data_IF_621628371598
#
_entry.id   IF_621628371598
#
_cell.length_a   1.000
_cell.length_b   1.000
_cell.length_c   1.000
_cell.angle_alpha   90.00
_cell.angle_beta   90.00
_cell.angle_gamma   90.00
#
_symmetry.space_group_name_H-M   'P 1'
#
loop_
_entity.id
_entity.type
_entity.pdbx_description
1 polymer ?
#
# COMPACT_ATOMS: atom_id res chain seq x y z
N UNK A 1 28.93 11.65 -20.24
CA UNK A 1 29.99 10.79 -20.96
C UNK A 1 29.95 9.75 -20.14
N UNK A 2 29.54 8.26 -21.44
CA UNK A 2 29.24 7.10 -21.10
C UNK A 2 28.26 6.35 -20.32
N UNK A 3 27.75 5.60 -20.90
CA UNK A 3 27.61 4.82 -21.66
C UNK A 3 26.07 4.66 -22.40
N UNK A 4 25.79 4.59 -23.83
CA UNK A 4 24.97 3.69 -24.64
C UNK A 4 24.92 2.71 -24.38
N UNK A 5 23.81 1.74 -25.23
CA UNK A 5 23.25 0.62 -25.64
C UNK A 5 23.40 -0.93 -25.37
N UNK A 6 23.09 -1.68 -25.11
CA UNK A 6 22.98 -3.06 -25.68
C UNK A 6 21.21 -3.38 -26.09
N UNK A 7 21.42 -3.06 -28.17
CA UNK A 7 21.45 -4.25 -28.65
C UNK A 7 20.46 -5.73 -28.18
N UNK A 8 19.40 -5.56 -29.10
CA UNK A 8 19.10 -6.89 -29.49
C UNK A 8 19.72 -7.56 -30.00
N UNK A 9 19.70 -9.23 -29.60
CA UNK A 9 19.62 -10.25 -30.43
C UNK A 9 18.42 -11.32 -30.59
N UNK A 10 17.97 -11.41 -31.73
CA UNK A 10 17.25 -12.53 -31.67
C UNK A 10 17.66 -14.03 -31.73
N UNK A 11 17.06 -14.68 -31.07
CA UNK A 11 16.99 -15.93 -30.41
C UNK A 11 15.89 -16.79 -30.99
N UNK A 12 15.89 -18.24 -31.81
CA UNK A 12 15.63 -18.84 -32.38
C UNK A 12 14.12 -19.69 -31.39
N UNK A 13 12.73 -19.24 -31.70
CA UNK A 13 11.79 -20.06 -30.92
C UNK A 13 12.11 -22.02 -31.15
N UNK A 14 11.95 -22.23 -29.96
CA UNK A 14 11.69 -23.58 -29.99
C UNK A 14 10.48 -24.28 -28.88
N UNK A 15 9.36 -24.64 -29.26
CA UNK A 15 8.63 -25.24 -28.94
C UNK A 15 8.35 -25.82 -27.96
N UNK A 16 7.37 -25.98 -26.74
CA UNK A 16 6.90 -26.87 -26.05
C UNK A 16 7.76 -27.31 -24.58
N UNK A 17 7.29 -26.91 -23.54
CA UNK A 17 7.23 -26.73 -22.08
C UNK A 17 6.34 -26.52 -21.10
N UNK A 18 4.90 -27.24 -21.19
CA UNK A 18 4.27 -26.32 -20.15
C UNK A 18 4.97 -27.03 -18.51
N UNK A 19 5.51 -26.38 -18.38
CA UNK A 19 6.50 -26.42 -16.69
C UNK A 19 5.29 -25.79 -15.81
N UNK A 20 4.07 -26.67 -15.55
CA UNK A 20 3.37 -25.65 -14.02
C UNK A 20 4.42 -26.20 -13.25
N UNK A 21 4.87 -24.64 -12.42
CA UNK A 21 5.78 -24.67 -11.37
C UNK A 21 5.27 -25.13 -10.39
N UNK A 22 5.10 -26.10 -9.81
CA UNK A 22 4.48 -26.61 -8.88
C UNK A 22 5.87 -26.45 -7.71
N UNK A 23 5.32 -25.34 -6.76
CA UNK A 23 6.38 -25.14 -5.78
C UNK A 23 6.21 -26.41 -5.07
N UNK A 24 7.21 -26.73 -4.24
CA UNK A 24 7.09 -27.94 -3.61
C UNK A 24 6.61 -28.01 -2.17
N UNK A 25 5.95 -28.67 -1.66
CA UNK A 25 5.42 -28.87 -0.03
C UNK A 25 6.67 -28.26 0.67
N UNK A 26 5.71 -27.27 1.28
CA UNK A 26 6.41 -25.94 1.92
C UNK A 26 6.82 -26.83 3.55
N UNK A 27 8.27 -26.46 3.73
CA UNK A 27 9.23 -26.84 4.77
C UNK A 27 8.96 -25.40 5.46
N UNK A 28 8.68 -25.28 6.92
CA UNK A 28 8.37 -23.94 7.87
C UNK A 28 10.57 -23.76 7.79
N UNK A 29 10.30 -22.27 7.60
CA UNK A 29 11.69 -21.47 7.68
C UNK A 29 11.78 -20.37 9.05
N UNK A 30 13.10 -20.87 9.18
CA UNK A 30 13.13 -19.25 10.20
C UNK A 30 12.30 -18.10 9.65
N UNK A 31 11.45 -17.31 10.77
CA UNK A 31 11.64 -16.08 10.12
C UNK A 31 12.75 -15.04 9.83
N UNK A 32 12.42 -14.57 9.04
CA UNK A 32 13.53 -13.40 8.30
C UNK A 32 12.94 -12.18 8.10
N UNK A 33 13.30 -11.06 8.57
CA UNK A 33 12.57 -10.00 8.11
C UNK A 33 13.06 -9.54 7.08
N UNK A 34 11.87 -8.15 6.14
CA UNK A 34 12.43 -8.03 5.16
C UNK A 34 11.87 -6.45 5.05
N UNK A 35 12.25 -5.83 4.44
CA UNK A 35 11.53 -4.77 3.97
C UNK A 35 10.30 -4.85 2.80
N UNK A 36 9.24 -3.93 2.59
CA UNK A 36 8.09 -4.21 1.90
C UNK A 36 7.80 -2.68 1.66
N UNK A 37 6.99 -2.75 0.68
CA UNK A 37 5.97 -1.67 0.72
C UNK A 37 4.72 -1.15 0.74
N UNK A 38 3.89 -2.06 0.98
CA UNK A 38 2.62 -2.10 1.78
C UNK A 38 2.33 -3.44 3.12
N UNK A 39 2.53 -2.01 4.19
CA UNK A 39 2.60 -2.93 5.52
C UNK A 39 1.01 -4.21 5.21
N UNK A 40 0.41 -4.30 4.62
CA UNK A 40 -0.20 -5.30 4.70
C UNK A 40 0.24 -7.03 4.02
N UNK A 41 -0.01 -6.57 2.53
CA UNK A 41 0.57 -7.34 1.54
C UNK A 41 2.28 -8.15 2.18
N UNK A 42 2.90 -6.96 2.60
CA UNK A 42 4.67 -7.16 2.88
C UNK A 42 4.75 -8.09 4.21
N UNK A 43 3.27 -7.67 5.49
CA UNK A 43 3.03 -8.52 6.30
C UNK A 43 2.92 -10.51 5.99
N UNK A 44 1.41 -10.24 5.60
CA UNK A 44 1.06 -11.51 4.81
C UNK A 44 1.95 -12.19 3.83
N UNK A 45 2.95 -11.78 2.82
CA UNK A 45 3.82 -12.41 2.01
C UNK A 45 4.77 -13.09 3.29
N UNK A 46 5.48 -12.38 4.06
CA UNK A 46 6.62 -12.83 5.18
C UNK A 46 6.06 -13.95 6.23
N UNK A 47 4.99 -13.92 6.44
CA UNK A 47 4.14 -14.86 7.44
C UNK A 47 4.37 -16.55 6.71
N UNK A 48 3.70 -16.07 4.85
CA UNK A 48 3.45 -16.98 4.20
C UNK A 48 4.88 -17.57 3.94
N UNK A 49 5.71 -17.07 3.61
CA UNK A 49 7.07 -17.27 3.44
C UNK A 49 7.67 -18.26 4.61
N UNK A 50 7.84 -17.80 6.03
CA UNK A 50 7.80 -18.28 6.82
C UNK A 50 7.77 -20.24 7.36
N UNK A 51 6.22 -19.71 6.75
CA UNK A 51 5.39 -21.33 6.08
C UNK A 51 5.49 -22.25 5.11
N UNK A 52 7.05 -21.35 4.20
CA UNK A 52 7.37 -22.35 2.92
C UNK A 52 6.84 -21.76 2.18
N UNK A 53 5.93 -21.11 1.86
CA UNK A 53 5.21 -20.52 0.11
C UNK A 53 5.97 -19.51 -0.36
N UNK A 54 6.84 -19.88 -0.95
CA UNK A 54 7.57 -18.38 -1.58
C UNK A 54 6.44 -17.82 -2.50
N UNK A 55 6.04 -16.67 -2.41
CA UNK A 55 5.18 -15.73 -2.76
C UNK A 55 5.38 -14.48 -2.18
N UNK A 56 5.92 -13.60 -3.56
CA UNK A 56 5.93 -11.87 -3.40
C UNK A 56 5.00 -11.50 -3.48
N UNK A 57 5.47 -10.22 -2.23
CA UNK A 57 4.25 -9.09 -1.87
C UNK A 57 3.41 -8.72 -2.91
N UNK A 58 4.29 -8.16 -4.46
CA UNK A 58 3.10 -8.09 -5.00
C UNK A 58 2.26 -8.71 -5.49
N UNK A 59 2.68 -10.15 -5.65
CA UNK A 59 2.10 -11.02 -5.67
C UNK A 59 0.42 -11.35 -4.33
N UNK A 60 0.45 -11.22 -3.20
CA UNK A 60 -0.29 -11.47 -2.05
C UNK A 60 -1.24 -9.68 -2.64
N UNK A 61 -0.34 -8.44 -3.02
CA UNK A 61 -1.10 -7.17 -2.85
C UNK A 61 -2.03 -7.32 -4.14
N UNK A 62 -1.74 -7.97 -5.33
CA UNK A 62 -2.94 -8.15 -6.56
C UNK A 62 -3.56 -8.94 -6.35
N UNK A 63 -3.93 -10.20 -5.59
CA UNK A 63 -4.73 -11.22 -5.02
C UNK A 63 -5.33 -10.76 -4.12
N UNK A 64 -5.29 -10.02 -3.20
CA UNK A 64 -6.14 -9.36 -1.81
C UNK A 64 -7.12 -8.58 -2.38
N UNK A 65 -6.68 -8.18 -3.57
CA UNK A 65 -7.20 -6.79 -4.29
C UNK A 65 -7.45 -5.66 -3.63
N UNK A 66 -8.51 -4.38 -3.76
CA UNK A 66 -8.12 -2.98 -3.25
C UNK A 66 -7.25 -2.53 -3.75
N UNK A 67 -6.46 -2.60 -4.26
CA UNK A 67 -5.89 -1.48 -5.30
C UNK A 67 -7.11 -0.25 -5.60
N UNK A 68 -6.56 0.68 -5.99
CA UNK A 68 -7.54 1.76 -6.61
C UNK A 68 -7.36 3.17 -6.21
N UNK A 69 -8.18 3.84 -5.95
CA UNK A 69 -8.19 5.04 -5.82
C UNK A 69 -9.29 5.36 -4.96
N UNK A 70 -9.27 6.14 -3.46
CA UNK A 70 -9.94 6.55 -2.54
C UNK A 70 -9.86 8.11 -2.26
N UNK A 71 -10.96 8.80 -1.98
CA UNK A 71 -11.17 10.22 -2.17
C UNK A 71 -12.11 10.84 -1.15
N UNK A 72 -11.39 11.30 0.14
CA UNK A 72 -12.25 11.76 1.51
C UNK A 72 -12.02 12.86 1.31
N UNK A 73 -12.75 14.15 0.41
CA UNK A 73 -12.87 15.34 0.79
C UNK A 73 -13.04 15.89 2.18
N UNK A 74 -12.67 16.86 2.84
CA UNK A 74 -12.85 17.31 4.14
C UNK A 74 -13.38 18.67 3.82
N UNK A 75 -14.27 19.18 4.80
CA UNK A 75 -14.68 20.36 5.19
C UNK A 75 -13.80 21.58 5.38
N UNK A 76 -14.11 23.04 4.95
CA UNK A 76 -13.77 24.03 5.20
C UNK A 76 -11.67 23.61 4.82
N UNK A 77 -10.89 24.53 5.66
CA UNK A 77 -9.59 24.08 5.23
C UNK A 77 -9.00 22.72 5.10
N UNK A 78 -9.52 22.06 5.93
CA UNK A 78 -9.08 20.55 6.45
C UNK A 78 -8.40 20.07 5.44
N UNK A 79 -7.45 19.44 5.06
CA UNK A 79 -6.96 18.83 3.75
C UNK A 79 -7.67 17.43 3.17
N UNK A 80 -7.67 17.50 2.16
CA UNK A 80 -8.75 16.34 1.47
C UNK A 80 -7.53 15.14 1.55
N UNK A 81 -8.10 13.77 1.96
CA UNK A 81 -7.21 13.09 1.73
C UNK A 81 -7.22 11.83 0.69
N UNK A 82 -6.38 11.34 0.36
CA UNK A 82 -6.26 10.20 -0.83
C UNK A 82 -5.83 8.61 -0.32
N UNK A 83 -6.32 8.00 -0.74
CA UNK A 83 -5.51 6.70 -0.82
C UNK A 83 -5.74 5.82 -1.67
N UNK A 84 -4.65 5.03 -2.05
CA UNK A 84 -4.06 4.31 -2.96
C UNK A 84 -5.07 2.81 -3.28
N UNK A 85 -6.00 2.84 -2.06
CA UNK A 85 -6.24 1.59 -1.88
C UNK A 85 -7.80 1.53 -1.11
N UNK A 86 -8.93 0.68 -1.69
CA UNK A 86 -10.25 0.88 -1.29
C UNK A 86 -10.48 -0.23 0.20
N UNK A 87 -10.23 -0.44 0.81
CA UNK A 87 -10.47 -1.19 2.15
C UNK A 87 -9.10 -1.59 2.99
N UNK A 88 -9.03 -2.29 4.28
CA UNK A 88 -7.89 -2.56 4.88
C UNK A 88 -8.28 -4.06 4.98
N UNK A 89 -7.32 -5.02 4.69
CA UNK A 89 -6.84 -6.27 5.41
C UNK A 89 -8.06 -6.91 4.76
N UNK A 90 -8.43 -7.39 3.44
CA UNK A 90 -9.68 -7.96 3.01
C UNK A 90 -9.40 -9.46 3.01
N UNK A 91 -8.01 -9.37 2.92
CA UNK A 91 -7.79 -11.03 3.04
C UNK A 91 -8.15 -12.34 1.50
N UNK A 92 -8.45 -11.49 0.84
CA UNK A 92 -9.32 -12.48 -0.35
C UNK A 92 -7.60 -13.17 -1.39
N UNK A 93 -6.26 -13.13 -0.88
CA UNK A 93 -5.32 -13.53 -1.12
C UNK A 93 -5.37 -14.44 -0.63
N UNK A 94 -5.32 -14.60 0.84
CA UNK A 94 -5.35 -15.93 1.52
C UNK A 94 -6.55 -16.87 1.88
N UNK A 95 -7.82 -16.20 1.13
CA UNK A 95 -9.08 -17.23 0.52
C UNK A 95 -8.50 -17.68 -0.68
N UNK A 96 -7.81 -16.95 -1.86
CA UNK A 96 -7.74 -17.58 -3.09
C UNK A 96 -6.25 -18.83 -3.02
N UNK A 97 -5.72 -18.72 -2.32
CA UNK A 97 -4.83 -19.17 -1.94
C UNK A 97 -4.90 -20.43 -1.24
N UNK A 98 -6.19 -20.71 -0.25
CA UNK A 98 -6.60 -21.75 0.39
C UNK A 98 -5.80 -21.75 1.87
N UNK A 99 -5.57 -20.47 2.05
CA UNK A 99 -5.04 -20.25 3.67
C UNK A 99 -6.13 -19.70 4.38
N UNK A 100 -6.03 -20.36 5.61
CA UNK A 100 -6.90 -19.87 6.61
C UNK A 100 -6.63 -18.66 7.64
N UNK A 101 -7.16 -17.83 7.85
CA UNK A 101 -6.88 -16.44 8.71
C UNK A 101 -7.99 -16.17 9.74
N UNK A 102 -6.90 -16.53 10.76
CA UNK A 102 -7.82 -16.61 12.27
C UNK A 102 -8.19 -15.31 12.66
N UNK A 103 -8.83 -14.52 13.41
CA UNK A 103 -8.94 -12.90 13.83
C UNK A 103 -9.65 -13.20 15.25
N UNK A 104 -8.50 -12.66 16.06
CA UNK A 104 -8.30 -12.44 17.44
C UNK A 104 -8.64 -11.01 17.96
N UNK A 105 -8.53 -10.85 19.51
CA UNK A 105 -8.48 -9.35 20.19
C UNK A 105 -7.95 -9.66 21.03
N UNK A 106 -7.01 -10.17 21.64
CA UNK A 106 -6.28 -10.48 22.57
C UNK A 106 -6.58 -9.01 23.21
N UNK A 107 -6.86 -8.71 24.24
CA UNK A 107 -6.67 -7.14 25.51
C UNK A 107 -5.62 -7.00 26.00
N UNK A 108 -4.56 -8.06 26.07
CA UNK A 108 -3.62 -7.85 27.17
C UNK A 108 -1.94 -8.24 26.04
N UNK A 109 -1.13 -8.22 26.26
CA UNK A 109 -0.01 -8.37 25.97
C UNK A 109 0.55 -9.80 26.47
N UNK A 110 0.20 -10.17 27.40
CA UNK A 110 0.07 -11.48 27.80
C UNK A 110 -0.84 -12.67 26.86
N UNK A 111 -1.74 -12.32 26.56
CA UNK A 111 -2.83 -13.38 25.54
C UNK A 111 -1.96 -12.71 23.98
N UNK A 112 -1.27 -11.85 23.59
CA UNK A 112 -0.86 -11.67 22.42
C UNK A 112 0.42 -12.94 22.35
N UNK A 113 1.39 -12.77 23.38
CA UNK A 113 1.98 -13.49 23.38
C UNK A 113 1.63 -15.33 23.62
N UNK A 114 0.62 -15.23 24.15
CA UNK A 114 -0.19 -17.10 24.26
C UNK A 114 0.13 -17.17 22.51
N UNK A 115 -0.36 -16.42 21.74
CA UNK A 115 -0.64 -16.63 20.30
C UNK A 115 0.61 -16.91 19.39
N UNK A 116 1.64 -16.28 19.78
CA UNK A 116 3.33 -16.96 19.59
C UNK A 116 4.07 -18.11 19.87
N UNK A 117 3.43 -18.58 20.92
CA UNK A 117 3.49 -20.19 21.31
C UNK A 117 2.79 -20.80 20.44
N UNK A 118 2.24 -20.42 19.33
CA UNK A 118 1.63 -21.42 18.77
C UNK A 118 1.55 -21.45 17.25
N UNK A 119 1.91 -19.77 16.62
CA UNK A 119 2.38 -19.24 15.71
C UNK A 119 3.58 -18.65 15.47
N UNK A 120 4.50 -18.83 14.42
CA UNK A 120 5.59 -18.15 14.12
C UNK A 120 5.86 -16.80 14.05
N UNK A 121 4.56 -16.52 14.00
CA UNK A 121 4.32 -14.73 13.93
C UNK A 121 2.84 -14.61 13.56
N UNK A 122 2.57 -13.48 14.10
CA UNK A 122 1.55 -12.27 14.50
C UNK A 122 1.43 -11.36 13.84
N UNK A 123 0.20 -11.41 12.83
CA UNK A 123 -0.12 -9.77 12.28
C UNK A 123 -0.76 -8.90 13.32
N UNK A 124 -0.52 -8.19 13.58
CA UNK A 124 -1.37 -7.07 14.34
C UNK A 124 -1.43 -5.47 13.87
N UNK A 125 -2.53 -5.26 13.67
CA UNK A 125 -3.24 -3.66 13.86
C UNK A 125 -2.40 -3.07 14.75
N UNK A 126 -1.90 -1.80 14.71
CA UNK A 126 -1.41 -0.48 15.66
C UNK A 126 -1.42 0.68 15.00
N UNK A 127 -1.79 1.86 15.55
CA UNK A 127 -1.94 2.99 15.55
C UNK A 127 -0.33 2.86 15.36
N UNK A 128 0.41 3.82 13.93
CA UNK A 128 1.53 4.31 13.49
C UNK A 128 2.00 4.96 14.50
N UNK A 129 0.91 6.19 14.76
CA UNK A 129 1.70 7.30 15.47
C UNK A 129 2.44 7.14 16.72
N UNK A 130 2.17 6.11 17.28
CA UNK A 130 2.20 5.54 19.13
C UNK A 130 3.58 4.60 18.64
N UNK A 131 3.89 4.25 17.93
CA UNK A 131 5.36 3.41 17.29
C UNK A 131 6.48 4.46 18.17
N UNK A 132 7.15 4.18 19.00
CA UNK A 132 8.22 4.94 19.40
C UNK A 132 9.62 4.99 18.26
N UNK A 133 9.66 4.17 17.49
CA UNK A 133 10.75 3.97 16.59
C UNK A 133 10.19 5.01 15.07
N UNK A 134 8.90 4.83 14.96
CA UNK A 134 8.81 5.62 13.68
C UNK A 134 8.61 7.25 14.51
N UNK A 135 9.36 7.75 15.24
CA UNK A 135 9.32 9.02 15.94
C UNK A 135 8.38 9.87 15.70
N UNK A 136 6.86 10.31 15.67
CA UNK A 136 6.03 10.66 15.25
C UNK A 136 5.10 11.16 16.72
N UNK A 137 5.70 10.60 17.73
CA UNK A 137 5.47 11.32 19.15
C UNK A 137 4.01 11.55 19.48
N UNK A 138 3.22 10.62 18.79
CA UNK A 138 2.05 10.65 19.13
C UNK A 138 0.52 11.47 18.07
N UNK A 139 1.42 12.09 16.89
CA UNK A 139 1.17 12.75 15.77
C UNK A 139 0.66 12.00 14.53
N UNK A 140 -0.07 12.33 13.64
CA UNK A 140 -0.53 11.58 12.34
C UNK A 140 -0.63 9.97 12.64
N UNK A 141 -1.72 10.32 13.61
CA UNK A 141 -2.73 8.63 14.22
C UNK A 141 -3.18 8.30 12.93
N UNK A 142 -2.60 6.95 12.75
CA UNK A 142 -2.95 5.82 11.74
C UNK A 142 -2.90 4.20 12.38
N UNK A 143 -4.56 3.86 12.73
CA UNK A 143 -4.37 2.46 13.50
C UNK A 143 -4.82 1.25 12.61
N UNK A 144 -4.91 1.86 10.85
CA UNK A 144 -4.82 1.13 9.98
C UNK A 144 -3.96 0.30 9.74
N UNK A 145 -2.82 0.75 10.02
CA UNK A 145 -1.43 0.30 10.12
C UNK A 145 -1.32 -1.13 10.62
N UNK A 146 -0.65 -2.07 10.40
CA UNK A 146 -0.17 -3.61 10.43
C UNK A 146 1.21 -3.81 10.72
N UNK A 147 2.34 -4.25 11.59
CA UNK A 147 3.05 -5.45 11.51
C UNK A 147 3.33 -6.16 11.89
N UNK A 148 3.94 -7.38 11.77
CA UNK A 148 4.53 -8.61 12.54
C UNK A 148 5.15 -8.61 13.74
N UNK A 149 4.03 -9.44 14.66
CA UNK A 149 5.22 -9.68 16.00
C UNK A 149 5.77 -11.12 15.65
N UNK A 150 6.93 -11.25 16.24
CA UNK A 150 7.61 -12.38 15.57
C UNK A 150 8.26 -12.91 16.95
N UNK A 151 8.42 -12.66 18.02
CA UNK A 151 9.02 -13.07 19.43
C UNK A 151 8.95 -12.31 20.21
N UNK A 152 8.67 -12.85 21.62
CA UNK A 152 9.03 -12.08 22.70
C UNK A 152 10.66 -11.73 23.68
N UNK A 153 10.76 -11.29 24.10
CA UNK A 153 11.95 -11.13 24.82
C UNK A 153 11.99 -10.10 26.09
N UNK A 154 11.45 -11.34 26.93
CA UNK A 154 11.38 -10.66 28.14
C UNK A 154 10.38 -9.54 28.59
N UNK A 155 9.85 -8.10 28.53
CA UNK A 155 9.10 -7.51 28.21
C UNK A 155 9.03 -6.97 27.24
N UNK A 156 9.93 -7.31 25.98
CA UNK A 156 10.28 -6.36 25.02
C UNK A 156 9.32 -7.33 23.78
N UNK A 157 8.87 -6.88 22.22
CA UNK A 157 8.34 -7.21 21.65
C UNK A 157 9.10 -7.21 20.25
N UNK A 158 9.67 -8.19 19.87
CA UNK A 158 10.39 -8.10 18.37
C UNK A 158 9.44 -8.21 17.21
N UNK A 159 9.70 -7.07 16.39
CA UNK A 159 9.02 -6.54 15.73
C UNK A 159 9.25 -6.40 13.96
N UNK A 160 8.37 -7.29 13.03
CA UNK A 160 8.90 -7.07 11.96
C UNK A 160 8.03 -6.28 11.49
N UNK A 161 8.25 -4.88 11.08
CA UNK A 161 7.81 -3.78 10.47
C UNK A 161 8.14 -3.85 8.81
N UNK A 162 7.76 -3.48 7.79
CA UNK A 162 7.96 -3.77 6.75
C UNK A 162 8.67 -2.24 6.07
N UNK A 163 8.43 -1.47 6.78
CA UNK A 163 9.04 0.03 6.20
C UNK A 163 10.43 0.03 6.79
N UNK A 164 11.24 -1.08 7.74
CA UNK A 164 12.38 -0.49 8.35
C UNK A 164 12.85 -1.83 7.29
N UNK A 165 14.55 -1.70 7.60
CA UNK A 165 15.41 -3.16 7.01
C UNK A 165 15.65 -3.52 7.92
N UNK A 166 15.55 -3.59 9.00
CA UNK A 166 15.43 -4.23 10.36
C UNK A 166 14.62 -4.30 10.96
N UNK A 167 14.80 -5.68 12.17
CA UNK A 167 13.73 -5.57 13.42
C UNK A 167 13.41 -4.67 14.51
N UNK A 168 12.33 -4.36 14.64
CA UNK A 168 12.51 -3.42 15.74
C UNK A 168 12.25 -4.06 17.22
N UNK A 169 12.41 -3.35 18.69
CA UNK A 169 12.01 -3.66 19.57
C UNK A 169 10.82 -2.65 19.91
N UNK A 170 9.76 -3.05 21.16
CA UNK A 170 8.72 -2.15 21.56
C UNK A 170 8.72 -2.96 23.03
N UNK A 171 8.43 -2.27 23.95
CA UNK A 171 8.19 -2.56 25.46
C UNK A 171 6.53 -3.18 25.54
N UNK A 172 6.03 -3.54 25.85
CA UNK A 172 4.90 -4.49 26.44
C UNK A 172 3.90 -3.18 26.49
N UNK A 173 4.10 -2.59 27.28
CA UNK A 173 3.57 -1.07 27.37
C UNK A 173 3.19 -0.04 26.40
N UNK A 174 4.65 0.12 25.79
CA UNK A 174 4.15 0.94 24.65
C UNK A 174 3.15 -0.05 22.98
N UNK A 175 3.65 -0.91 22.94
CA UNK A 175 2.95 -1.84 22.55
C UNK A 175 1.33 -2.23 22.58
N UNK A 176 0.88 -2.25 23.75
CA UNK A 176 -0.42 -2.45 24.50
C UNK A 176 -1.29 -0.78 23.65
N UNK A 177 -0.51 0.21 24.07
CA UNK A 177 -1.12 1.59 23.85
C UNK A 177 -1.11 2.09 22.49
N UNK A 178 -0.43 1.41 21.57
CA UNK A 178 -0.84 1.29 20.01
C UNK A 178 -1.89 0.24 19.57
N UNK A 179 -1.67 -0.55 19.92
CA UNK A 179 -2.56 -1.57 19.81
C UNK A 179 -4.18 -1.39 20.39
N UNK A 180 -4.06 -0.47 21.60
CA UNK A 180 -5.26 -0.18 21.67
C UNK A 180 -6.26 1.13 21.69
N UNK A 181 -5.13 2.08 21.06
CA UNK A 181 -5.67 3.44 20.74
C UNK A 181 -6.73 3.67 20.30
N UNK A 182 -7.52 5.11 20.47
CA UNK A 182 -8.76 5.01 20.07
C UNK A 182 -8.78 6.54 19.73
N UNK A 183 -7.66 6.98 18.95
CA UNK A 183 -7.11 8.45 18.32
C UNK A 183 -7.48 8.16 16.83
N UNK A 184 -7.51 7.23 16.35
CA UNK A 184 -7.41 6.76 14.76
C UNK A 184 -8.95 6.49 14.45
N UNK A 185 -9.59 6.94 14.65
CA UNK A 185 -11.29 6.67 14.10
C UNK A 185 -11.26 7.36 12.82
N UNK A 186 -11.89 6.16 11.84
CA UNK A 186 -12.47 4.69 12.25
C UNK A 186 -12.03 3.92 12.14
N UNK A 187 -10.82 4.23 12.21
CA UNK A 187 -9.66 3.26 11.65
C UNK A 187 -9.00 2.60 13.01
N UNK A 188 -9.13 2.56 14.25
CA UNK A 188 -8.70 2.38 15.27
C UNK A 188 -8.32 0.48 15.16
N UNK A 189 -7.15 0.45 15.87
CA UNK A 189 -6.80 -0.93 15.92
C UNK A 189 -7.42 -2.06 16.82
N UNK A 190 -7.94 -1.63 17.49
CA UNK A 190 -9.29 -2.45 18.34
C UNK A 190 -8.40 -4.04 19.41
N UNK A 191 -7.26 -3.58 18.82
CA UNK A 191 -6.46 -4.96 19.78
C UNK A 191 -6.37 -6.38 18.62
N UNK A 192 -6.91 -5.68 17.40
CA UNK A 192 -6.87 -6.93 16.34
C UNK A 192 -5.39 -7.65 16.42
N UNK A 193 -5.56 -8.51 16.06
CA UNK A 193 -4.68 -9.64 16.02
C UNK A 193 -5.08 -11.17 14.93
N UNK A 194 -3.98 -11.31 13.95
CA UNK A 194 -4.01 -12.46 12.92
C UNK A 194 -2.99 -12.98 13.25
N UNK A 195 -3.73 -14.40 12.70
CA UNK A 195 -3.02 -16.02 12.28
C UNK A 195 -3.56 -16.80 11.34
N UNK A 196 -2.20 -17.22 10.82
CA UNK A 196 -2.58 -17.71 9.57
C UNK A 196 -2.07 -19.34 9.27
N UNK A 197 -3.04 -20.42 9.38
CA UNK A 197 -2.52 -21.29 8.86
C UNK A 197 -1.82 -21.87 7.70
N UNK A 198 -0.69 -22.97 7.85
CA UNK A 198 0.11 -23.35 6.86
C UNK A 198 -0.62 -23.64 5.70
N UNK A 199 -0.31 -23.31 4.40
CA UNK A 199 -0.18 -23.23 2.84
C UNK A 199 -0.68 -24.88 2.91
N UNK A 200 -1.90 -25.69 2.55
CA UNK A 200 -2.15 -27.40 2.44
C UNK A 200 -1.84 -27.68 0.87
N UNK A 201 -1.64 -26.58 -0.33
CA UNK A 201 -1.36 -26.70 -1.89
C UNK A 201 -0.45 -25.74 -2.38
N UNK A 202 -0.28 -25.58 -3.12
CA UNK A 202 0.51 -25.05 -4.20
C UNK A 202 0.14 -23.79 -4.53
N UNK A 203 0.38 -22.50 -4.48
CA UNK A 203 -0.18 -21.64 -5.13
C UNK A 203 -0.24 -21.18 -6.65
N UNK A 204 -1.31 -22.08 -7.41
CA UNK A 204 -1.51 -21.86 -8.65
C UNK A 204 -2.21 -20.19 -9.13
N UNK A 205 -1.00 -19.88 -9.57
CA UNK A 205 -1.41 -18.50 -9.53
C UNK A 205 -2.18 -17.70 -11.26
N UNK A 206 -1.28 -18.70 -12.60
CA UNK A 206 -2.01 -18.78 -13.72
C UNK A 206 -3.66 -18.88 -13.41
N UNK A 207 -4.42 -19.68 -12.46
CA UNK A 207 -5.57 -19.80 -12.51
C UNK A 207 -6.37 -18.85 -11.51
N UNK A 208 -5.62 -18.49 -10.20
CA UNK A 208 -6.59 -17.33 -9.23
C UNK A 208 -6.27 -15.94 -9.90
N UNK A 209 -5.46 -15.64 -10.69
CA UNK A 209 -4.96 -14.25 -10.86
C UNK A 209 -5.52 -13.69 -11.73
N UNK A 210 -6.14 -14.35 -12.66
CA UNK A 210 -7.56 -14.01 -13.73
C UNK A 210 -8.67 -13.35 -12.48
N UNK A 211 -8.87 -13.85 -11.94
CA UNK A 211 -10.17 -13.66 -11.04
C UNK A 211 -9.90 -12.19 -9.69
N UNK A 212 -9.04 -12.34 -9.47
CA UNK A 212 -8.45 -11.00 -8.72
C UNK A 212 -8.30 -9.88 -10.06
N UNK A 213 -7.67 -9.67 -10.89
CA UNK A 213 -7.90 -9.06 -12.17
C UNK A 213 -9.25 -8.27 -12.46
N UNK A 214 -10.19 -9.30 -12.61
CA UNK A 214 -11.96 -9.13 -13.00
C UNK A 214 -11.92 -8.69 -11.90
N UNK A 215 -12.01 -8.67 -10.57
CA UNK A 215 -12.39 -7.86 -9.21
C UNK A 215 -11.83 -6.61 -9.60
N UNK A 216 -10.42 -6.45 -9.62
CA UNK A 216 -9.73 -5.16 -9.74
C UNK A 216 -10.72 -3.90 -10.84
N UNK A 217 -11.27 -4.74 -12.20
CA UNK A 217 -11.17 -3.98 -12.97
C UNK A 217 -13.03 -3.32 -12.75
N UNK A 218 -13.87 -4.32 -11.98
CA UNK A 218 -14.65 -3.63 -11.51
C UNK A 218 -14.86 -2.36 -10.57
N UNK A 219 -13.90 -3.03 -9.70
CA UNK A 219 -13.67 -2.07 -7.84
C UNK A 219 -13.45 -0.58 -8.93
N UNK A 220 -12.19 -0.91 -9.51
CA UNK A 220 -11.90 0.35 -10.07
C UNK A 220 -12.20 1.22 -11.03
N UNK A 221 -12.64 1.16 -11.98
CA UNK A 221 -13.67 1.66 -13.20
C UNK A 221 -15.09 1.37 -12.59
N UNK A 222 -15.97 1.16 -12.21
CA UNK A 222 -16.95 1.00 -11.64
C UNK A 222 -17.32 1.04 -10.35
N UNK A 223 -16.27 1.41 -9.14
CA UNK A 223 -16.74 0.61 -7.99
C UNK A 223 -18.11 1.12 -6.92
N UNK A 224 -19.26 1.54 -7.67
CA UNK A 224 -20.67 1.64 -7.42
C UNK A 224 -20.33 3.25 -6.68
N UNK A 225 -19.42 3.57 -5.72
CA UNK A 225 -19.03 4.98 -5.32
C UNK A 225 -18.42 5.86 -5.98
N UNK A 226 -18.85 7.41 -5.97
CA UNK A 226 -17.85 8.56 -6.75
C UNK A 226 -17.04 9.06 -5.80
N UNK A 227 -16.32 8.46 -4.94
CA UNK A 227 -15.11 8.55 -4.27
C UNK A 227 -13.95 7.16 -4.39
N UNK A 228 -14.36 6.23 -5.05
CA UNK A 228 -14.06 5.55 -5.16
C UNK A 228 -13.03 4.54 -7.01
N UNK A 229 -11.72 4.83 -7.22
CA UNK A 229 -11.44 4.03 -8.68
C UNK A 229 -11.29 5.86 -9.25
N UNK A 230 -11.60 5.46 -10.74
CA UNK A 230 -11.27 6.56 -11.52
C UNK A 230 -12.46 7.21 -11.74
N UNK A 231 -14.02 7.27 -10.76
CA UNK A 231 -14.66 8.46 -10.23
C UNK A 231 -13.90 9.10 -9.07
N UNK A 232 -13.48 8.43 -8.13
CA UNK A 232 -12.63 8.92 -7.59
C UNK A 232 -11.61 10.12 -7.72
N UNK A 233 -10.94 9.54 -8.75
CA UNK A 233 -9.49 10.43 -9.28
C UNK A 233 -10.17 11.96 -9.77
N UNK A 234 -11.48 11.31 -10.77
CA UNK A 234 -12.00 12.55 -10.92
C UNK A 234 -13.08 13.74 -10.59
N UNK A 235 -13.46 12.98 -9.02
CA UNK A 235 -13.40 14.03 -7.96
C UNK A 235 -12.78 14.91 -7.37
N UNK A 236 -10.83 14.33 -7.59
CA UNK A 236 -9.58 14.83 -6.94
C UNK A 236 -9.33 16.01 -7.55
N UNK A 237 -9.81 15.69 -8.84
CA UNK A 237 -9.71 16.42 -10.35
C UNK A 237 -10.57 18.32 -9.82
N UNK A 238 -11.89 17.46 -9.52
CA UNK A 238 -12.98 19.04 -9.04
C UNK A 238 -12.36 19.45 -8.17
N UNK A 239 -12.10 18.97 -6.86
CA UNK A 239 -11.69 19.65 -5.65
C UNK A 239 -10.45 20.38 -5.71
N UNK A 240 -9.45 20.12 -6.59
CA UNK A 240 -8.05 20.09 -7.01
C UNK A 240 -8.17 21.70 -8.16
N UNK A 241 -9.01 21.93 -8.84
CA UNK A 241 -9.55 23.36 -9.17
C UNK A 241 -10.18 24.08 -8.28
N UNK A 242 -10.91 23.83 -7.30
CA UNK A 242 -11.32 24.66 -6.40
C UNK A 242 -10.77 24.73 -5.34
N UNK A 243 -9.01 24.44 -4.92
CA UNK A 243 -8.72 24.45 -4.06
C UNK A 243 -8.12 26.00 -3.40
N UNK A 244 -7.41 26.24 -4.54
CA UNK A 244 -7.32 28.29 -4.39
C UNK A 244 -8.40 28.99 -3.84
N UNK A 245 -9.48 28.47 -3.81
CA UNK A 245 -10.64 29.53 -3.32
C UNK A 245 -11.00 28.77 -2.01
N UNK A 246 -10.51 27.65 -2.20
CA UNK A 246 -11.73 27.01 -0.92
C UNK A 246 -10.54 26.50 0.54
N UNK A 247 -9.20 26.08 -0.04
CA UNK A 247 -8.11 26.15 1.33
C UNK A 247 -7.31 27.05 1.84
N UNK A 248 -8.11 28.23 2.63
CA UNK A 248 -7.54 29.82 2.93
C UNK A 248 -7.51 29.53 4.25
N UNK A 249 -6.73 30.24 4.89
CA UNK A 249 -5.70 30.70 5.94
C UNK A 249 -4.36 30.61 5.89
N UNK A 250 -3.85 31.75 6.45
CA UNK A 250 -2.25 31.95 6.32
C UNK A 250 -1.75 31.73 7.28
N UNK A 251 -2.01 30.87 8.43
CA UNK A 251 -1.72 30.30 9.32
C UNK A 251 -2.44 29.12 10.18
N UNK A 252 -1.76 27.80 9.55
CA UNK A 252 -2.78 26.41 9.74
C UNK A 252 -1.96 25.46 10.22
N UNK A 253 -2.15 25.06 11.39
CA UNK A 253 -1.05 23.83 12.19
C UNK A 253 -1.22 22.74 10.69
N UNK A 254 0.11 22.10 10.45
CA UNK A 254 0.32 20.80 10.07
C UNK A 254 1.34 20.01 10.35
N UNK A 255 1.69 18.77 9.93
CA UNK A 255 2.82 18.17 10.77
C UNK A 255 3.90 17.10 9.79
N UNK A 256 4.98 17.71 10.00
CA UNK A 256 6.59 17.32 9.03
C UNK A 256 6.25 15.73 9.28
N UNK A 257 6.89 15.25 8.24
CA UNK A 257 7.09 13.91 7.96
C UNK A 257 8.17 13.28 9.68
N UNK A 258 8.47 14.19 10.78
CA UNK A 258 9.47 13.77 11.62
C UNK A 258 8.33 13.97 13.11
N UNK A 259 7.23 14.20 12.64
CA UNK A 259 6.41 14.41 13.80
C UNK A 259 6.09 15.84 14.59
N UNK A 260 7.07 16.87 13.96
CA UNK A 260 7.03 17.75 14.59
C UNK A 260 5.78 18.83 13.69
N UNK A 261 5.32 19.73 14.70
CA UNK A 261 4.31 20.69 14.26
C UNK A 261 4.53 22.19 13.56
N UNK A 262 3.97 21.92 12.37
CA UNK A 262 4.60 23.37 11.79
C UNK A 262 3.74 24.19 11.24
N UNK A 263 3.59 25.40 11.07
CA UNK A 263 2.50 26.28 10.45
C UNK A 263 3.02 26.70 8.95
N UNK A 264 1.98 26.61 8.22
CA UNK A 264 1.70 26.68 6.82
C UNK A 264 0.89 27.46 6.34
N UNK A 265 0.80 27.84 4.99
CA UNK A 265 -0.62 28.06 4.26
C UNK A 265 -1.54 26.93 4.21
N UNK A 266 -2.84 27.34 4.70
CA UNK A 266 -3.94 26.14 3.88
C UNK A 266 -3.25 25.19 2.42
N UNK A 267 -3.55 25.99 1.44
CA UNK A 267 -3.43 25.16 0.64
C UNK A 267 -2.17 24.66 0.42
N UNK A 268 -0.82 25.14 0.37
CA UNK A 268 0.18 24.54 1.04
C UNK A 268 -0.28 23.07 1.91
N UNK A 269 -0.20 23.36 2.64
CA UNK A 269 -0.87 22.24 3.57
C UNK A 269 -2.17 21.05 2.54
N UNK A 270 -2.54 21.77 2.01
CA UNK A 270 -3.36 20.54 1.23
C UNK A 270 -2.31 19.45 0.10
N UNK A 271 -1.65 20.29 -0.56
CA UNK A 271 -0.53 20.03 -1.22
C UNK A 271 0.41 18.99 -0.96
N UNK A 272 1.38 19.50 0.09
CA UNK A 272 1.70 18.68 1.26
C UNK A 272 1.04 17.17 1.73
N UNK A 273 0.00 17.30 1.73
CA UNK A 273 -0.98 16.03 2.20
C UNK A 273 -1.02 15.32 1.51
N UNK A 274 -1.10 15.56 0.41
CA UNK A 274 -1.79 14.73 -1.17
C UNK A 274 -0.27 14.41 -1.62
N UNK A 275 1.18 15.04 -1.18
CA UNK A 275 2.48 14.59 -1.54
C UNK A 275 2.32 13.50 -0.59
N UNK A 276 2.96 13.84 0.22
CA UNK A 276 2.72 12.89 1.66
C UNK A 276 1.88 11.45 1.64
N UNK A 277 0.41 12.09 0.97
CA UNK A 277 -0.41 10.47 0.61
C UNK A 277 0.18 9.83 -0.85
N UNK A 278 1.13 10.34 -1.56
CA UNK A 278 1.89 9.83 -2.82
C UNK A 278 3.00 8.84 -2.79
N UNK A 279 4.02 9.78 -1.68
CA UNK A 279 5.34 8.98 -1.49
C UNK A 279 5.75 8.47 -0.37
N UNK A 280 4.78 8.96 1.06
CA UNK A 280 5.85 8.64 1.93
C UNK A 280 5.14 8.00 3.05
N UNK A 281 3.50 7.39 3.06
CA UNK A 281 2.93 6.57 3.86
C UNK A 281 3.07 5.03 3.47
N UNK A 282 3.93 4.34 3.27
CA UNK A 282 4.21 3.22 2.81
C UNK A 282 3.19 2.74 1.60
N UNK A 283 3.70 3.31 0.24
CA UNK A 283 2.62 3.59 -0.63
C UNK A 283 3.88 2.70 -1.87
N UNK A 284 4.70 2.98 -1.44
CA UNK A 284 6.05 2.74 -2.67
C UNK A 284 6.38 3.42 -3.49
N UNK A 285 5.77 5.16 -3.19
CA UNK A 285 5.43 5.71 -4.09
C UNK A 285 4.72 5.13 -5.32
N UNK A 286 3.97 6.28 -6.31
CA UNK A 286 2.55 6.49 -7.16
C UNK A 286 1.92 5.93 -6.22
N UNK A 287 1.29 5.54 -5.53
CA UNK A 287 -0.16 5.22 -4.68
C UNK A 287 -0.02 3.74 -5.02
N UNK A 288 0.35 2.69 -4.72
CA UNK A 288 0.77 1.67 -4.97
C UNK A 288 0.83 1.11 -6.54
N UNK A 289 0.85 1.67 -7.44
CA UNK A 289 0.70 1.69 -8.99
C UNK A 289 2.33 0.75 -9.92
N UNK A 290 3.28 0.86 -8.89
CA UNK A 290 4.27 0.43 -8.80
C UNK A 290 4.61 -1.19 -8.45
N UNK A 291 3.70 -1.06 -7.11
CA UNK A 291 3.47 -2.81 -7.23
C UNK A 291 2.34 -3.99 -7.86
N UNK A 292 1.56 -2.70 -8.39
CA UNK A 292 0.07 -3.51 -9.26
C UNK A 292 1.02 -3.93 -10.38
N UNK A 293 1.78 -2.92 -10.96
CA UNK A 293 2.93 -3.23 -12.15
C UNK A 293 3.84 -4.83 -12.10
N UNK A 294 3.81 -4.62 -10.85
CA UNK A 294 5.25 -5.72 -11.16
C UNK A 294 4.21 -7.20 -10.77
N UNK A 295 2.73 -7.01 -10.66
CA UNK A 295 2.07 -7.94 -10.22
C UNK A 295 1.53 -8.31 -11.60
N UNK A 296 1.32 -7.40 -12.60
CA UNK A 296 0.80 -8.10 -13.58
C UNK A 296 1.48 -8.46 -14.39
N UNK A 297 2.93 -7.89 -14.42
CA UNK A 297 4.22 -8.80 -15.01
C UNK A 297 4.40 -9.91 -14.64
N UNK A 298 4.15 -10.26 -13.27
CA UNK A 298 4.00 -12.14 -13.17
C UNK A 298 2.92 -12.79 -13.30
N UNK A 299 1.83 -12.29 -13.22
CA UNK A 299 0.66 -12.56 -14.09
C UNK A 299 1.17 -12.77 -15.82
N UNK A 300 1.26 -12.18 -16.38
CA UNK A 300 1.86 -12.59 -18.14
C UNK A 300 2.62 -13.16 -18.25
N UNK A 301 4.11 -13.72 -17.25
CA UNK A 301 4.57 -14.56 -17.39
C UNK A 301 4.48 -15.75 -16.70
N UNK A 302 3.18 -15.81 -15.74
CA UNK A 302 2.36 -17.19 -15.56
C UNK A 302 1.40 -17.96 -16.06
N UNK A 303 0.45 -16.83 -17.21
CA UNK A 303 -0.05 -17.15 -17.79
C UNK A 303 -0.13 -17.03 -19.56
N UNK A 304 1.15 -16.58 -19.95
CA UNK A 304 1.35 -16.46 -21.19
C UNK A 304 0.84 -15.44 -21.69
N UNK A 305 0.05 -14.58 -20.91
CA UNK A 305 -0.87 -13.00 -22.01
C UNK A 305 -0.55 -12.34 -21.98
N UNK A 306 -0.13 -11.40 -22.82
CA UNK A 306 -0.02 -10.44 -23.10
C UNK A 306 -0.38 -8.97 -22.74
N UNK A 307 -1.80 -9.38 -22.21
CA UNK A 307 -2.61 -8.49 -22.17
C UNK A 307 -2.22 -7.62 -20.96
N UNK A 308 -2.02 -8.98 -19.58
CA UNK A 308 -1.23 -8.39 -18.47
C UNK A 308 0.21 -7.34 -18.70
N UNK A 309 1.04 -7.92 -19.65
CA UNK A 309 2.02 -7.41 -19.91
C UNK A 309 1.51 -5.75 -20.28
N UNK A 310 0.83 -5.62 -21.44
CA UNK A 310 0.33 -4.02 -21.82
C UNK A 310 -0.49 -3.40 -20.60
N UNK A 311 -1.05 -4.43 -19.84
CA UNK A 311 -1.56 -3.70 -18.15
C UNK A 311 -0.29 -3.01 -17.67
N UNK A 312 0.54 -3.74 -17.47
CA UNK A 312 1.52 -3.64 -16.63
C UNK A 312 2.59 -2.01 -16.81
N UNK A 313 2.76 -2.01 -18.21
CA UNK A 313 3.02 -0.85 -18.51
C UNK A 313 2.17 0.25 -18.70
N UNK A 314 1.59 0.41 -18.84
CA UNK A 314 0.38 1.53 -18.30
C UNK A 314 0.52 1.63 -16.79
N UNK A 315 0.49 0.74 -16.25
CA UNK A 315 0.70 1.13 -14.78
C UNK A 315 1.60 1.45 -14.22
N UNK A 316 2.85 1.14 -14.98
CA UNK A 316 4.49 1.97 -14.97
C UNK A 316 4.19 3.18 -15.27
N UNK A 317 3.73 3.74 -16.35
CA UNK A 317 3.39 5.46 -16.84
C UNK A 317 2.88 5.47 -15.43
N UNK A 318 1.71 5.40 -15.29
CA UNK A 318 0.78 6.24 -14.20
C UNK A 318 1.54 6.16 -13.12
N UNK A 319 2.54 5.18 -12.52
CA UNK A 319 3.05 5.42 -11.43
C UNK A 319 4.07 6.53 -11.16
N UNK A 320 4.75 6.47 -12.62
CA UNK A 320 5.53 7.63 -12.73
C UNK A 320 4.91 8.92 -12.69
N UNK A 321 3.70 9.26 -13.30
CA UNK A 321 3.16 10.43 -13.34
C UNK A 321 2.48 10.75 -12.03
N UNK A 322 2.01 9.88 -11.12
CA UNK A 322 1.96 10.10 -9.67
C UNK A 322 3.31 10.34 -8.89
N UNK A 323 3.96 9.88 -8.85
CA UNK A 323 5.54 9.74 -8.13
C UNK A 323 5.89 11.51 -8.48
N UNK A 324 5.99 11.47 -9.89
CA UNK A 324 6.40 13.08 -10.24
C UNK A 324 5.88 14.05 -9.60
N UNK A 325 4.47 13.85 -9.81
CA UNK A 325 3.31 14.72 -9.04
C UNK A 325 3.76 14.59 -7.04
N UNK A 326 3.88 13.56 -6.59
CA UNK A 326 4.27 13.46 -5.15
C UNK A 326 5.50 14.67 -5.02
N UNK A 327 6.63 14.18 -5.88
CA UNK A 327 7.69 15.20 -5.36
C UNK A 327 7.91 16.56 -5.68
N UNK A 328 6.98 17.08 -6.88
CA UNK A 328 6.75 18.44 -6.85
C UNK A 328 6.25 18.68 -5.57
N UNK A 329 5.01 18.08 -5.11
CA UNK A 329 4.03 18.87 -4.40
C UNK A 329 4.86 19.08 -2.95
N UNK A 330 6.11 17.97 -2.94
CA UNK A 330 6.03 17.82 -1.25
C UNK A 330 7.47 19.02 -0.98
N UNK A 331 8.35 19.39 -2.72
CA UNK A 331 9.17 20.36 -2.52
C UNK A 331 8.94 21.42 -2.02
N UNK A 332 7.81 21.76 -2.22
CA UNK A 332 6.83 22.89 -1.71
C UNK A 332 7.67 23.02 0.03
N UNK A 333 8.00 22.07 0.67
CA UNK A 333 8.16 22.43 1.82
C UNK A 333 9.47 22.43 2.14
N UNK A 334 10.02 22.06 1.11
CA UNK A 334 11.82 22.76 1.19
C UNK A 334 12.45 23.80 1.12
N UNK A 335 11.55 23.87 0.05
CA UNK A 335 12.31 26.19 -0.78
C UNK A 335 11.50 27.17 -0.43
N UNK A 336 10.30 26.76 0.74
CA UNK A 336 9.32 27.88 1.05
C UNK A 336 9.22 28.95 -0.45
N UNK A 337 8.09 28.64 -0.99
CA UNK A 337 7.46 28.83 -2.34
C UNK A 337 6.61 29.89 -2.72
N UNK A 338 6.03 31.17 -3.15
CA UNK A 338 5.60 31.55 -3.81
C UNK A 338 4.18 31.64 -3.71
N UNK A 339 2.99 32.20 -3.29
CA UNK A 339 2.13 31.40 -3.16
C UNK A 339 1.13 31.65 -4.84
N UNK A 340 1.61 32.42 -5.59
CA UNK A 340 1.33 32.12 -7.04
C UNK A 340 1.88 30.68 -7.88
N UNK A 341 3.11 30.16 -7.21
CA UNK A 341 4.21 28.85 -7.48
C UNK A 341 2.83 27.94 -6.66
N UNK A 342 2.07 27.66 -5.74
CA UNK A 342 1.47 27.04 -4.90
C UNK A 342 0.31 26.73 -5.73
N UNK A 343 -0.74 28.05 -6.44
CA UNK A 343 -1.80 27.95 -7.18
C UNK A 343 -1.38 27.28 -8.75
N UNK A 344 0.19 27.42 -8.56
CA UNK A 344 0.33 26.72 -10.13
C UNK A 344 0.49 24.93 -10.50
N UNK A 345 0.75 24.72 -8.84
CA UNK A 345 0.76 23.24 -8.26
C UNK A 345 -0.82 22.50 -8.57
N UNK A 346 -1.46 23.43 -8.03
CA UNK A 346 -3.21 22.85 -7.73
C UNK A 346 -3.67 22.60 -9.36
N UNK A 347 -2.97 23.58 -10.45
CA UNK A 347 -3.10 23.20 -12.07
C UNK A 347 -2.64 21.98 -12.56
N UNK A 348 -1.23 21.55 -11.84
CA UNK A 348 -0.32 20.44 -11.85
C UNK A 348 -0.76 19.59 -11.40
N UNK A 349 -2.00 19.09 -10.20
CA UNK A 349 -2.73 18.37 -9.75
C UNK A 349 -3.59 17.80 -10.69
N UNK A 350 -4.53 18.60 -11.24
CA UNK A 350 -5.37 18.85 -12.53
C UNK A 350 -5.18 17.80 -13.42
N UNK A 351 -3.71 18.12 -13.96
CA UNK A 351 -3.13 18.07 -15.44
C UNK A 351 -2.95 16.36 -15.25
N UNK A 352 -1.77 16.54 -14.76
CA UNK A 352 -1.26 14.70 -13.67
C UNK A 352 -2.43 14.10 -13.45
N UNK A 353 -3.44 13.91 -12.52
CA UNK A 353 -4.63 12.85 -12.23
C UNK A 353 -5.55 12.88 -13.39
N UNK A 354 -5.43 13.95 -14.49
CA UNK A 354 -6.21 13.96 -15.89
C UNK A 354 -5.67 12.94 -16.70
N UNK A 355 -4.39 12.89 -16.50
CA UNK A 355 -3.83 11.84 -17.65
C UNK A 355 -3.72 10.32 -16.82
N UNK A 356 -3.27 10.40 -15.78
CA UNK A 356 -3.62 8.96 -14.83
C UNK A 356 -5.05 8.18 -15.19
N UNK A 357 -5.83 9.24 -14.93
CA UNK A 357 -7.38 8.53 -15.85
C UNK A 357 -7.64 7.70 -16.58
N UNK A 358 -6.75 8.65 -17.75
CA UNK A 358 -6.94 8.05 -19.44
C UNK A 358 -6.16 7.07 -19.29
N UNK A 359 -5.32 7.12 -18.37
CA UNK A 359 -3.63 5.37 -18.68
C UNK A 359 -4.33 4.63 -17.61
N UNK A 360 -5.06 4.69 -16.71
CA UNK A 360 -5.84 3.66 -16.05
C UNK A 360 -6.62 3.16 -16.46
N UNK A 361 -7.82 4.25 -17.18
CA UNK A 361 -8.91 3.31 -17.87
C UNK A 361 -8.35 2.65 -18.85
N UNK A 362 -7.91 2.78 -19.97
CA UNK A 362 -7.03 1.86 -21.12
C UNK A 362 -6.60 0.92 -20.42
N UNK A 363 -5.85 1.22 -19.39
CA UNK A 363 -5.23 -0.35 -18.67
C UNK A 363 -6.34 -1.83 -18.35
N UNK A 364 -7.44 -0.78 -17.80
CA UNK A 364 -8.54 -2.49 -17.26
C UNK A 364 -9.43 -2.48 -17.96
N UNK A 365 -9.63 -1.51 -18.56
CA UNK A 365 -10.46 -1.82 -20.36
C UNK A 365 -9.77 -2.74 -21.18
N UNK A 366 -8.40 -3.10 -21.40
CA UNK A 366 -7.60 -3.79 -21.69
C UNK A 366 -7.98 -5.53 -20.85
N UNK A 367 -7.58 -5.12 -19.49
CA UNK A 367 -7.38 -6.52 -18.91
C UNK A 367 -9.05 -6.68 -18.44
N UNK A 368 -9.91 -6.07 -19.25
CA UNK A 368 -11.56 -6.78 -19.03
C UNK A 368 -12.13 -7.97 -19.16
N UNK A 369 -10.78 -7.88 -21.20
CA UNK A 369 -11.43 -9.28 -21.40
C UNK A 369 -10.34 -10.30 -21.53
N UNK A 370 -9.69 -10.61 -20.18
CA UNK A 370 -9.09 -11.27 -19.79
C UNK A 370 -9.92 -12.43 -18.62
#
# INVERSE_FOLDING_TARGET
>A
MLLKAAVRTKGSVSCFGESERIMSKPKVRRYEHRRGIHCESACQARILWTYGLDIDEDVVFGLDGGFGFTFFPAPGSAPDTVVGKQGILPFKAMRLMGVETTSHAPRTTDGLAGLLEKHLAVLIRVDLGLLPYWGLKGQSSFGGYVINIVSRDGDDFVISDSAFDSLQKVTSGNLQTARSSRSAAPLNPENRAYTFSMPRRAVRLAAIGPVSVRNLCRDVLRSGSRNFGIPGMRQLIKAARAWPAQKTGEQVEDVDARGDVVVVDALERQLLHLGRAIETFGTGGGLYRPIMERYLWRLAEETGDDRYATGAEYFHASGELWSELGQALLAIGEVGVEHSAVERLAGLVVSRVGQAVEIESRALDGLKMV
#
